data_IF_393582484446
#
_entry.id   IF_393582484446
#
_cell.length_a   1.000
_cell.length_b   1.000
_cell.length_c   1.000
_cell.angle_alpha   90.00
_cell.angle_beta   90.00
_cell.angle_gamma   90.00
#
_symmetry.space_group_name_H-M   'P 1'
#
loop_
_entity.id
_entity.type
_entity.pdbx_description
1 polymer ?
#
# COMPACT_ATOMS: atom_id res chain seq x y z
N UNK A 1 2.01 -11.04 -69.36
CA UNK A 1 1.57 -10.29 -68.51
C UNK A 1 1.83 -9.27 -66.96
N UNK A 2 2.08 -8.43 -66.72
CA UNK A 2 2.76 -7.92 -65.53
C UNK A 2 1.64 -6.84 -64.70
N UNK A 3 2.09 -7.53 -63.62
CA UNK A 3 1.37 -6.42 -62.46
C UNK A 3 0.17 -7.67 -61.74
N UNK A 4 0.08 -6.99 -60.40
CA UNK A 4 0.42 -6.35 -59.48
C UNK A 4 -0.12 -6.41 -58.21
N UNK A 5 0.20 -6.10 -56.72
CA UNK A 5 -0.21 -6.16 -55.47
C UNK A 5 -1.00 -7.11 -54.73
N UNK A 6 -0.31 -7.20 -53.56
CA UNK A 6 -0.03 -6.58 -52.03
C UNK A 6 0.75 -7.21 -51.45
N UNK A 7 2.05 -6.77 -51.64
CA UNK A 7 2.82 -6.89 -49.88
C UNK A 7 1.51 -6.27 -48.79
N UNK A 8 0.89 -6.69 -47.60
CA UNK A 8 0.91 -5.69 -46.74
C UNK A 8 1.37 -6.25 -45.81
N UNK A 9 2.58 -5.72 -45.32
CA UNK A 9 3.06 -5.96 -43.35
C UNK A 9 1.75 -5.92 -43.14
N UNK A 10 1.60 -7.01 -42.09
CA UNK A 10 -0.36 -6.86 -41.48
C UNK A 10 1.00 -5.52 -40.19
N UNK A 11 0.38 -4.76 -40.27
CA UNK A 11 -0.13 -3.30 -39.57
C UNK A 11 0.37 -4.12 -38.38
N UNK A 12 1.54 -3.19 -37.70
CA UNK A 12 1.65 -2.87 -35.78
C UNK A 12 0.45 -2.60 -35.65
N UNK A 13 -0.58 -3.44 -34.93
CA UNK A 13 -1.77 -3.17 -34.60
C UNK A 13 -1.14 -3.31 -33.21
N UNK A 14 -0.96 -1.75 -32.54
CA UNK A 14 -0.84 -1.32 -31.12
C UNK A 14 -1.41 -2.84 -30.31
N UNK A 15 -0.71 -3.16 -29.50
CA UNK A 15 -0.83 -3.71 -28.58
C UNK A 15 -1.31 -3.07 -27.30
N UNK A 16 -2.52 -2.71 -26.68
CA UNK A 16 -2.84 -1.85 -25.88
C UNK A 16 -2.14 -2.54 -24.81
N UNK A 17 -1.15 -2.04 -24.15
CA UNK A 17 -0.61 -1.83 -23.19
C UNK A 17 -1.63 -2.27 -22.04
N UNK A 18 -2.02 -3.60 -21.21
CA UNK A 18 -2.45 -3.75 -20.10
C UNK A 18 -2.04 -2.94 -19.23
N UNK A 19 -2.75 -1.63 -19.37
CA UNK A 19 -2.44 -1.12 -17.94
C UNK A 19 -3.08 -2.19 -16.86
N UNK A 20 -2.25 -3.03 -16.49
CA UNK A 20 -2.51 -3.75 -15.05
C UNK A 20 -3.62 -3.18 -14.21
N UNK A 21 -4.48 -3.65 -13.60
CA UNK A 21 -5.56 -3.18 -12.70
C UNK A 21 -4.52 -2.14 -11.75
N UNK A 22 -5.23 -0.45 -11.47
CA UNK A 22 -4.91 0.60 -11.05
C UNK A 22 -4.33 0.10 -9.54
N UNK A 23 -2.93 0.82 -9.21
CA UNK A 23 -2.62 0.79 -8.04
C UNK A 23 -3.44 0.82 -6.91
N UNK A 24 -4.14 -0.36 -6.48
CA UNK A 24 -4.67 -0.13 -5.52
C UNK A 24 -4.36 -0.02 -4.21
N UNK A 25 -4.62 1.04 -2.96
CA UNK A 25 -3.78 1.65 -1.65
C UNK A 25 -3.66 0.37 -0.99
N UNK A 26 -4.97 -0.30 -0.93
CA UNK A 26 -5.02 -1.42 -0.24
C UNK A 26 -3.53 -2.83 -0.55
N UNK A 27 -3.05 -2.57 -1.48
CA UNK A 27 -1.97 -4.02 -1.71
C UNK A 27 -0.78 -2.40 -1.36
N UNK A 28 -0.50 -1.54 -1.03
CA UNK A 28 0.63 -0.85 -0.22
C UNK A 28 1.10 -1.53 0.67
N UNK A 29 2.69 -2.32 0.95
CA UNK A 29 2.54 -2.98 2.14
C UNK A 29 2.34 -2.44 3.65
N UNK A 30 2.86 -0.66 3.48
CA UNK A 30 2.46 0.09 4.24
C UNK A 30 0.97 0.43 4.81
N UNK A 31 0.07 0.09 3.78
CA UNK A 31 -1.23 1.09 3.95
C UNK A 31 -1.75 0.19 5.51
N UNK A 32 -1.42 -1.07 5.78
CA UNK A 32 -2.08 -1.14 7.43
C UNK A 32 -1.18 -0.89 8.18
N UNK A 33 -0.50 -0.95 8.67
CA UNK A 33 0.39 -0.06 9.71
C UNK A 33 0.13 0.89 9.24
N UNK A 34 0.35 1.78 8.72
CA UNK A 34 -0.25 3.32 9.12
C UNK A 34 -1.35 3.66 9.75
N UNK A 35 -2.42 2.79 8.54
CA UNK A 35 -3.76 2.83 9.09
C UNK A 35 -3.86 2.39 10.64
N UNK A 36 -3.01 1.38 10.84
CA UNK A 36 -3.47 0.81 12.35
C UNK A 36 -2.80 1.62 13.20
N UNK A 37 -1.37 2.44 12.79
CA UNK A 37 -0.86 3.42 14.04
C UNK A 37 -2.17 4.67 14.17
N UNK A 38 -2.56 5.03 13.16
CA UNK A 38 -3.35 6.01 13.16
C UNK A 38 -4.94 5.53 14.25
N UNK A 39 -5.50 4.43 14.10
CA UNK A 39 -6.28 3.96 15.04
C UNK A 39 -5.72 4.24 16.49
N UNK A 40 -4.73 3.28 16.64
CA UNK A 40 -4.29 3.28 17.93
C UNK A 40 -3.75 4.89 18.05
N UNK A 41 -3.47 5.83 17.66
CA UNK A 41 -3.47 7.04 18.33
C UNK A 41 -4.57 7.70 18.62
N UNK A 42 -5.62 7.62 17.58
CA UNK A 42 -7.18 8.45 17.91
C UNK A 42 -7.55 7.50 18.96
N UNK A 43 -7.61 6.08 19.38
CA UNK A 43 -8.32 5.33 21.00
C UNK A 43 -7.30 5.74 22.16
N UNK A 44 -5.89 6.24 22.12
CA UNK A 44 -5.22 6.53 22.77
C UNK A 44 -5.24 8.18 22.96
N UNK A 45 -5.96 9.39 22.30
CA UNK A 45 -6.44 10.74 22.09
C UNK A 45 -8.00 10.52 23.02
N UNK A 46 -8.73 9.67 22.77
CA UNK A 46 -10.06 9.32 22.92
C UNK A 46 -10.69 8.76 24.49
N UNK A 47 -9.46 7.88 24.53
CA UNK A 47 -8.83 7.50 26.05
C UNK A 47 -8.68 7.88 27.26
N UNK A 48 -7.36 9.11 27.03
CA UNK A 48 -6.70 9.78 27.82
C UNK A 48 -7.08 11.42 27.66
N UNK A 49 -7.29 12.24 26.21
CA UNK A 49 -7.38 13.69 26.25
C UNK A 49 -8.56 14.40 26.28
N UNK A 50 -9.60 13.11 25.75
CA UNK A 50 -10.77 13.42 25.90
C UNK A 50 -11.33 14.27 27.15
N UNK A 51 -12.09 15.41 26.90
CA UNK A 51 -12.31 16.38 28.03
C UNK A 51 -14.34 16.29 28.09
N UNK A 52 -15.09 15.61 27.03
CA UNK A 52 -16.50 15.70 26.89
C UNK A 52 -16.66 14.59 27.66
N UNK A 53 -17.96 15.09 28.26
CA UNK A 53 -18.63 14.06 29.29
C UNK A 53 -19.59 12.89 28.75
N UNK A 54 -19.61 13.36 27.60
CA UNK A 54 -20.25 11.97 26.45
C UNK A 54 -19.65 10.49 26.47
N UNK A 55 -18.18 11.50 26.12
CA UNK A 55 -17.25 10.25 25.99
C UNK A 55 -16.80 9.28 26.95
N UNK A 56 -16.65 10.09 28.40
CA UNK A 56 -16.53 9.28 29.54
C UNK A 56 -17.14 7.90 29.48
N UNK A 57 -18.19 7.56 29.13
CA UNK A 57 -19.22 6.30 28.98
C UNK A 57 -18.14 5.38 28.39
N UNK A 58 -17.56 5.94 26.93
CA UNK A 58 -17.10 5.01 26.01
C UNK A 58 -15.24 5.14 26.51
N UNK A 59 -14.73 5.89 27.32
CA UNK A 59 -13.28 6.09 27.98
C UNK A 59 -12.89 4.72 28.25
N UNK A 60 -13.45 3.61 28.66
CA UNK A 60 -12.90 2.01 29.37
C UNK A 60 -12.88 1.35 27.71
N UNK A 61 -14.05 1.79 26.84
CA UNK A 61 -13.80 0.50 25.68
C UNK A 61 -12.44 1.24 25.21
N UNK A 62 -12.23 2.82 24.99
CA UNK A 62 -11.25 3.15 24.21
C UNK A 62 -9.84 2.70 24.97
N UNK A 63 -9.58 2.74 25.92
CA UNK A 63 -8.47 2.46 26.97
C UNK A 63 -8.76 0.96 26.34
N UNK A 64 -9.41 0.17 26.36
CA UNK A 64 -8.93 -1.36 26.43
C UNK A 64 -8.78 -1.40 25.22
N UNK A 65 -9.00 -0.87 24.17
CA UNK A 65 -8.73 -0.73 22.32
C UNK A 65 -7.41 -0.21 22.32
N UNK A 66 -6.76 0.54 23.21
CA UNK A 66 -5.41 1.23 22.62
C UNK A 66 -4.45 0.25 23.27
N UNK A 67 -4.54 -0.33 24.66
CA UNK A 67 -4.30 -1.97 24.78
C UNK A 67 -3.88 -2.80 23.68
N UNK A 68 -5.17 -2.86 23.29
CA UNK A 68 -5.09 -4.54 22.35
C UNK A 68 -4.84 -3.93 21.24
N UNK A 69 -4.56 -2.47 20.78
CA UNK A 69 -3.55 -2.02 19.82
C UNK A 69 -2.54 -2.23 19.54
N UNK A 70 -1.73 -1.78 20.30
CA UNK A 70 -0.25 -1.72 21.28
C UNK A 70 0.31 -2.75 20.10
N UNK A 71 -0.18 -4.08 20.70
CA UNK A 71 0.97 -5.55 20.64
C UNK A 71 0.67 -5.70 19.15
N UNK A 72 -0.66 -5.34 18.30
CA UNK A 72 -0.85 -5.41 17.16
C UNK A 72 -0.25 -4.29 16.07
N UNK A 73 0.23 -3.30 16.39
CA UNK A 73 1.26 -2.00 15.85
C UNK A 73 2.55 -2.46 16.33
N UNK A 74 3.29 -2.91 17.34
CA UNK A 74 4.39 -3.52 17.43
C UNK A 74 4.95 -4.56 16.66
N UNK A 75 3.54 -5.76 16.56
CA UNK A 75 4.07 -6.70 15.74
C UNK A 75 4.20 -6.41 14.37
N UNK A 76 3.06 -5.68 14.03
CA UNK A 76 2.52 -5.27 12.06
C UNK A 76 3.40 -4.04 11.63
N UNK A 77 4.32 -3.06 12.10
CA UNK A 77 4.95 -1.96 12.04
C UNK A 77 6.32 -2.73 11.48
N UNK A 78 6.89 -3.18 12.10
CA UNK A 78 8.44 -4.10 11.70
C UNK A 78 8.00 -4.81 10.79
N UNK A 79 6.94 -5.49 10.47
CA UNK A 79 6.99 -6.16 8.91
C UNK A 79 6.32 -5.73 8.20
N UNK A 80 5.56 -4.23 7.91
CA UNK A 80 5.06 -3.66 6.92
C UNK A 80 6.59 -3.54 6.76
N UNK A 81 7.55 -2.59 7.61
CA UNK A 81 8.82 -1.83 6.93
C UNK A 81 9.54 -2.99 6.14
N UNK A 82 9.89 -4.13 6.74
CA UNK A 82 10.57 -5.01 6.15
C UNK A 82 10.45 -5.14 5.04
N UNK A 83 8.88 -5.79 4.39
CA UNK A 83 8.14 -5.79 2.79
C UNK A 83 8.36 -4.53 2.39
N UNK A 84 8.39 -3.52 2.77
CA UNK A 84 8.16 -2.24 2.08
C UNK A 84 9.81 -2.15 1.32
N UNK A 85 10.86 -2.11 1.99
CA UNK A 85 12.69 -2.30 2.31
C UNK A 85 12.91 -3.38 1.26
N UNK A 86 12.10 -4.35 1.00
CA UNK A 86 12.65 -5.65 -0.11
C UNK A 86 12.17 -4.91 -1.19
N UNK A 87 10.66 -4.64 -1.30
CA UNK A 87 10.38 -4.07 -2.71
C UNK A 87 10.89 -2.45 -2.88
N UNK A 88 11.64 -1.41 -2.02
CA UNK A 88 12.62 -0.72 -2.59
C UNK A 88 14.20 -1.58 -3.40
N UNK A 89 14.57 -2.57 -2.44
CA UNK A 89 15.67 -3.45 -3.11
C UNK A 89 15.42 -3.84 -4.54
N UNK A 90 14.34 -4.46 -4.28
CA UNK A 90 14.06 -5.33 -6.20
C UNK A 90 13.66 -4.41 -6.92
N UNK A 91 13.58 -3.15 -6.61
CA UNK A 91 13.04 -2.09 -7.87
C UNK A 91 14.58 -1.50 -8.20
N UNK A 92 15.62 -1.11 -7.07
CA UNK A 92 16.47 -0.56 -7.65
C UNK A 92 17.78 -1.45 -8.56
N UNK A 93 17.21 -2.85 -7.67
CA UNK A 93 18.02 -3.94 -8.62
C UNK A 93 17.60 -3.64 -9.70
N UNK A 94 16.35 -4.19 -10.52
CA UNK A 94 16.09 -4.00 -11.64
C UNK A 94 16.53 -2.69 -12.70
N UNK A 95 16.27 -1.14 -11.80
CA UNK A 95 16.54 -0.53 -12.64
C UNK A 95 18.55 -0.94 -12.82
N UNK A 96 19.07 -0.97 -12.50
CA UNK A 96 20.85 -1.12 -12.60
C UNK A 96 20.64 -2.08 -13.59
N UNK A 97 20.20 -3.15 -13.75
CA UNK A 97 20.02 -4.15 -14.82
C UNK A 97 19.91 -3.49 -16.18
N UNK A 98 18.57 -2.22 -16.14
CA UNK A 98 18.04 -1.41 -17.06
C UNK A 98 18.68 -0.45 -17.66
N UNK A 99 20.21 -0.02 -16.80
CA UNK A 99 20.90 0.44 -16.87
C UNK A 99 22.78 0.18 -18.37
N UNK A 100 22.39 -0.90 -17.03
CA UNK A 100 23.65 -2.07 -18.03
C UNK A 100 23.83 -2.55 -19.12
N UNK A 101 22.62 -2.50 -19.39
CA UNK A 101 22.11 -3.30 -20.92
C UNK A 101 21.97 -2.02 -22.03
#
# INVERSE_FOLDING_TARGET
>A
MNESRSDEPQSAGDQPERRGPPPNPIHHPLFLPILLVAFTLWFGYDAFLTTDPEMHEHQTFNRIMYLVMQPLCFRMIPRGISEFLEDQQAAAGAQRGRSAA
#
